data_IF_954813643944
#
_entry.id   IF_954813643944
#
_cell.length_a   1.000
_cell.length_b   1.000
_cell.length_c   1.000
_cell.angle_alpha   90.00
_cell.angle_beta   90.00
_cell.angle_gamma   90.00
#
_symmetry.space_group_name_H-M   'P 1'
#
loop_
_entity.id
_entity.type
_entity.pdbx_description
1 polymer ?
#
# COMPACT_ATOMS: atom_id res chain seq x y z
N UNK A 1 41.61 10.61 -4.02
CA UNK A 1 41.08 10.60 -2.79
C UNK A 1 39.98 10.94 -2.69
N UNK A 2 39.20 10.31 -2.44
CA UNK A 2 37.33 9.77 -2.38
C UNK A 2 36.95 10.74 -1.23
N UNK A 3 36.85 11.99 -1.38
CA UNK A 3 35.99 12.78 -0.38
C UNK A 3 35.09 11.59 0.51
N UNK A 4 35.66 11.65 2.12
CA UNK A 4 34.74 10.72 2.82
C UNK A 4 33.30 11.43 2.96
N UNK A 5 33.32 12.81 3.33
CA UNK A 5 32.38 13.50 3.84
C UNK A 5 30.84 13.29 2.68
N UNK A 6 31.21 13.19 1.19
CA UNK A 6 30.57 12.69 -0.03
C UNK A 6 29.94 11.27 0.24
N UNK A 7 30.55 10.53 0.90
CA UNK A 7 30.39 8.92 0.82
C UNK A 7 29.12 8.94 1.78
N UNK A 8 29.04 8.99 3.36
CA UNK A 8 28.08 9.69 4.25
C UNK A 8 27.22 9.92 3.82
N UNK A 9 27.15 11.22 3.09
CA UNK A 9 25.70 11.92 2.89
C UNK A 9 25.31 11.24 1.48
N UNK A 10 25.78 10.35 0.92
CA UNK A 10 25.28 9.53 -0.18
C UNK A 10 24.73 8.24 0.35
N UNK A 11 25.05 7.31 1.56
CA UNK A 11 24.66 6.39 2.26
C UNK A 11 23.37 6.81 3.08
N UNK A 12 23.33 7.97 3.79
CA UNK A 12 22.29 8.38 4.78
C UNK A 12 21.03 8.78 3.12
N UNK A 13 21.11 8.89 1.74
CA UNK A 13 20.16 9.34 0.92
C UNK A 13 19.83 7.64 0.17
N UNK A 14 20.24 7.08 0.32
CA UNK A 14 20.18 5.88 -0.06
C UNK A 14 19.65 5.10 0.96
N UNK A 15 19.59 5.18 2.32
CA UNK A 15 18.64 4.41 3.28
C UNK A 15 17.43 5.45 3.47
N UNK A 16 17.18 6.65 3.56
CA UNK A 16 16.27 7.54 3.09
C UNK A 16 15.26 7.01 2.05
N UNK A 17 15.80 6.99 0.96
CA UNK A 17 15.16 6.62 -0.57
C UNK A 17 14.33 4.93 -0.33
N UNK A 18 15.45 4.39 0.16
CA UNK A 18 14.58 2.97 0.54
C UNK A 18 13.66 2.96 1.63
N UNK A 19 13.64 4.17 2.83
CA UNK A 19 12.23 4.25 3.70
C UNK A 19 11.39 4.85 3.06
N UNK A 20 11.31 5.79 2.15
CA UNK A 20 9.95 6.18 1.14
C UNK A 20 9.69 5.33 0.47
N UNK A 21 10.33 4.50 -0.22
CA UNK A 21 10.34 3.58 -1.52
C UNK A 21 9.72 2.51 -0.62
N UNK A 22 10.15 1.87 0.29
CA UNK A 22 8.74 0.77 1.18
C UNK A 22 7.32 1.48 1.80
N UNK A 23 7.71 3.08 1.90
CA UNK A 23 6.13 3.49 2.25
C UNK A 23 5.40 3.64 1.28
N UNK A 24 5.31 4.26 0.60
CA UNK A 24 5.01 4.09 -0.84
C UNK A 24 4.13 2.52 -1.28
N UNK A 25 5.50 1.95 -1.20
CA UNK A 25 4.70 0.02 -1.81
C UNK A 25 3.80 -0.05 -0.66
N UNK A 26 3.56 0.50 0.37
CA UNK A 26 3.12 -0.08 1.98
C UNK A 26 1.31 0.60 1.23
N UNK A 27 1.57 1.99 0.86
CA UNK A 27 0.48 2.95 0.42
C UNK A 27 -0.10 2.11 -0.50
N UNK A 28 0.37 2.10 -1.70
CA UNK A 28 -0.02 1.52 -3.00
C UNK A 28 -0.45 -0.57 -2.99
N UNK A 29 -0.27 -1.01 -1.53
CA UNK A 29 -0.96 -2.18 -1.22
C UNK A 29 -2.28 -1.65 -0.44
N UNK A 30 -2.29 -0.89 0.29
CA UNK A 30 -3.39 -0.37 1.26
C UNK A 30 -4.65 0.28 0.03
N UNK A 31 -3.70 0.71 -0.98
CA UNK A 31 -4.99 1.40 -2.20
C UNK A 31 -6.04 0.54 -2.96
N UNK A 32 -4.92 -0.32 -3.06
CA UNK A 32 -5.38 -1.44 -4.32
C UNK A 32 -6.48 -2.40 -2.83
N UNK A 33 -6.46 -2.74 -1.92
CA UNK A 33 -7.26 -3.44 -0.67
C UNK A 33 -8.33 -2.98 -1.19
N UNK A 34 -8.53 -1.38 -0.85
CA UNK A 34 -9.67 -0.45 -0.70
C UNK A 34 -10.43 -0.55 -2.14
N UNK A 35 -9.59 -0.72 -2.80
CA UNK A 35 -10.65 -0.55 -4.09
C UNK A 35 -10.71 -2.02 -4.46
N UNK A 36 -10.28 -2.65 -4.35
CA UNK A 36 -10.93 -4.27 -4.31
C UNK A 36 -11.94 -4.45 -4.24
N UNK A 37 -12.90 -4.32 -3.45
CA UNK A 37 -14.29 -5.10 -2.76
C UNK A 37 -14.99 -4.42 -3.76
N UNK A 38 -14.64 -3.18 -4.26
CA UNK A 38 -15.76 -2.67 -5.61
C UNK A 38 -15.56 -3.41 -6.63
N UNK A 39 -14.30 -3.29 -7.27
CA UNK A 39 -13.61 -4.33 -8.45
C UNK A 39 -14.59 -6.39 -8.43
N UNK A 40 -14.59 -6.66 -6.93
CA UNK A 40 -15.25 -7.84 -6.47
C UNK A 40 -17.02 -8.22 -7.31
N UNK A 41 -17.11 -6.83 -6.27
CA UNK A 41 -18.72 -6.80 -6.33
C UNK A 41 -19.15 -6.68 -7.83
N UNK A 42 -18.42 -5.96 -8.83
CA UNK A 42 -18.84 -5.57 -10.27
C UNK A 42 -18.56 -6.84 -10.79
N UNK A 43 -17.46 -7.54 -10.40
CA UNK A 43 -17.21 -8.84 -11.98
C UNK A 43 -18.08 -10.04 -11.04
N UNK A 44 -18.81 -10.29 -9.60
CA UNK A 44 -19.44 -11.28 -9.31
C UNK A 44 -20.53 -10.43 -9.60
N UNK A 45 -21.44 -9.58 -9.91
CA UNK A 45 -22.56 -9.40 -10.54
C UNK A 45 -22.99 -9.97 -11.95
N UNK A 46 -21.48 -9.67 -12.76
CA UNK A 46 -21.43 -10.33 -13.96
C UNK A 46 -21.55 -11.38 -14.16
N UNK A 47 -20.65 -11.95 -13.30
CA UNK A 47 -21.10 -13.47 -13.13
C UNK A 47 -22.49 -14.73 -12.75
N UNK A 48 -23.04 -13.50 -12.35
CA UNK A 48 -24.52 -14.06 -11.53
C UNK A 48 -25.72 -13.65 -12.73
N UNK A 49 -25.22 -12.59 -13.39
CA UNK A 49 -26.13 -11.82 -14.49
C UNK A 49 -25.57 -13.06 -15.87
N UNK A 50 -24.47 -13.65 -15.82
CA UNK A 50 -23.99 -14.70 -17.18
C UNK A 50 -23.96 -15.63 -16.94
N UNK A 51 -24.48 -16.05 -15.30
CA UNK A 51 -24.94 -17.71 -15.28
C UNK A 51 -26.85 -17.45 -15.17
N UNK A 52 -27.15 -16.65 -14.99
CA UNK A 52 -28.90 -16.49 -15.25
C UNK A 52 -29.54 -16.26 -16.57
N UNK A 53 -28.39 -15.65 -16.80
CA UNK A 53 -28.71 -16.07 -18.62
C UNK A 53 -29.01 -17.14 -19.33
N UNK A 54 -27.70 -17.83 -19.25
CA UNK A 54 -27.27 -18.71 -19.22
C UNK A 54 -28.29 -19.70 -19.03
N UNK A 55 -28.64 -19.72 -18.25
CA UNK A 55 -29.55 -21.18 -17.60
C UNK A 55 -31.06 -20.74 -18.31
N UNK A 56 -31.59 -19.65 -17.92
CA UNK A 56 -32.53 -19.48 -19.00
C UNK A 56 -32.90 -19.31 -20.57
N UNK A 57 -31.31 -19.09 -21.23
CA UNK A 57 -31.49 -19.22 -22.79
C UNK A 57 -31.44 -20.41 -23.63
N UNK A 58 -30.82 -21.34 -22.01
CA UNK A 58 -29.74 -22.63 -22.70
C UNK A 58 -28.45 -22.21 -23.52
N UNK A 59 -27.96 -20.93 -23.70
CA UNK A 59 -27.11 -20.53 -24.67
C UNK A 59 -25.75 -20.07 -24.12
N UNK A 60 -25.15 -21.06 -24.31
CA UNK A 60 -23.56 -20.89 -23.63
C UNK A 60 -22.62 -20.22 -24.04
N UNK A 61 -23.08 -19.06 -25.02
CA UNK A 61 -22.04 -18.19 -24.97
C UNK A 61 -22.32 -16.96 -23.77
N UNK A 62 -23.81 -16.84 -23.39
CA UNK A 62 -23.47 -16.08 -22.40
C UNK A 62 -23.19 -16.33 -21.43
N UNK A 63 -22.06 -17.12 -21.25
CA UNK A 63 -20.98 -17.76 -20.14
C UNK A 63 -19.68 -17.30 -20.51
N UNK A 64 -19.51 -16.50 -21.72
CA UNK A 64 -17.75 -16.12 -21.71
C UNK A 64 -17.55 -14.54 -20.83
N UNK A 65 -18.66 -13.66 -20.34
CA UNK A 65 -18.05 -13.02 -19.53
C UNK A 65 -17.98 -13.26 -18.19
N UNK A 66 -18.58 -14.53 -17.71
CA UNK A 66 -18.19 -15.39 -16.33
C UNK A 66 -16.48 -15.73 -16.66
N UNK A 67 -16.20 -16.73 -18.05
CA UNK A 67 -15.00 -17.12 -18.43
C UNK A 67 -13.88 -16.14 -18.22
N UNK A 68 -14.28 -14.86 -18.52
CA UNK A 68 -12.99 -13.62 -18.58
C UNK A 68 -13.32 -13.54 -16.79
N UNK A 69 -14.08 -13.07 -16.42
CA UNK A 69 -14.83 -12.40 -15.13
C UNK A 69 -13.93 -13.26 -13.75
N UNK A 70 -13.77 -14.32 -14.06
CA UNK A 70 -13.69 -15.87 -12.87
C UNK A 70 -11.84 -15.24 -12.57
N UNK A 71 -11.14 -15.49 -14.06
CA UNK A 71 -9.32 -15.65 -13.83
C UNK A 71 -9.25 -14.43 -13.51
N UNK A 72 -10.03 -12.57 -14.32
CA UNK A 72 -9.32 -11.40 -13.44
C UNK A 72 -9.57 -11.04 -12.26
N UNK A 73 -10.79 -11.80 -11.67
CA UNK A 73 -10.57 -12.40 -10.53
C UNK A 73 -9.75 -12.66 -9.51
N UNK A 74 -9.48 -13.99 -9.89
CA UNK A 74 -8.52 -14.66 -9.10
C UNK A 74 -7.09 -13.71 -9.19
N UNK A 75 -6.63 -13.04 -9.68
CA UNK A 75 -5.74 -12.43 -10.51
C UNK A 75 -5.45 -11.06 -9.44
N UNK A 76 -6.50 -10.46 -9.40
CA UNK A 76 -6.79 -9.53 -8.44
C UNK A 76 -6.50 -9.81 -6.70
N UNK A 77 -7.68 -10.89 -6.84
CA UNK A 77 -7.25 -11.24 -5.48
C UNK A 77 -6.02 -11.80 -5.00
N UNK A 78 -5.16 -12.52 -5.84
CA UNK A 78 -3.65 -12.74 -5.57
C UNK A 78 -2.89 -11.70 -5.08
N UNK A 79 -3.03 -10.58 -6.43
CA UNK A 79 -2.13 -9.27 -5.99
C UNK A 79 -2.92 -8.35 -4.48
N UNK A 80 -3.94 -8.55 -4.37
CA UNK A 80 -3.98 -7.78 -2.75
C UNK A 80 -4.02 -8.65 -1.61
N UNK A 81 -4.40 -9.98 -1.84
CA UNK A 81 -4.42 -10.72 -0.51
C UNK A 81 -3.56 -12.13 -1.05
N UNK A 82 -2.62 -12.08 -1.78
CA UNK A 82 -1.71 -13.29 -1.80
C UNK A 82 -0.38 -12.93 -0.68
N UNK A 83 0.65 -14.22 -0.71
CA UNK A 83 1.22 -14.48 0.39
C UNK A 83 2.47 -13.84 0.59
N UNK A 84 2.98 -12.68 -0.25
CA UNK A 84 4.21 -11.31 -0.36
C UNK A 84 2.70 -10.30 0.37
N UNK A 85 1.76 -9.83 0.59
CA UNK A 85 0.83 -9.12 0.87
C UNK A 85 1.03 -9.26 2.41
N UNK A 86 0.50 -10.43 2.83
CA UNK A 86 0.24 -10.43 4.20
C UNK A 86 1.82 -10.58 4.83
N UNK A 87 3.09 -11.41 4.45
CA UNK A 87 4.15 -10.93 4.85
C UNK A 87 4.39 -9.33 5.48
N UNK A 88 3.89 -8.72 4.69
CA UNK A 88 3.99 -7.35 4.49
C UNK A 88 3.40 -6.65 5.80
N UNK A 89 2.10 -6.93 5.40
CA UNK A 89 0.95 -6.43 6.81
C UNK A 89 1.77 -7.20 8.05
N UNK A 90 2.22 -8.25 8.11
CA UNK A 90 2.52 -8.59 9.46
C UNK A 90 3.54 -8.25 9.74
N UNK A 91 4.73 -7.70 8.52
CA UNK A 91 5.99 -6.87 9.15
C UNK A 91 5.56 -5.29 9.68
N UNK A 92 4.62 -4.81 8.86
CA UNK A 92 4.17 -3.40 8.72
C UNK A 92 3.77 -3.62 10.40
N UNK A 93 2.65 -4.19 10.86
CA UNK A 93 1.83 -4.36 12.36
C UNK A 93 2.93 -4.78 13.43
N UNK A 94 4.06 -5.46 12.98
CA UNK A 94 5.16 -5.85 13.86
C UNK A 94 6.04 -4.66 14.42
N UNK A 95 6.30 -4.23 13.21
CA UNK A 95 6.72 -2.51 13.31
C UNK A 95 6.05 -1.60 14.15
N UNK A 96 4.86 -1.71 13.84
CA UNK A 96 3.77 -0.75 14.43
C UNK A 96 3.98 -1.04 16.08
N UNK A 97 3.43 -2.46 15.93
CA UNK A 97 3.58 -3.24 17.73
C UNK A 97 4.59 -2.73 18.55
N UNK A 98 5.66 -3.05 17.78
CA UNK A 98 7.23 -2.12 18.59
C UNK A 98 7.39 -1.10 18.69
N UNK A 99 7.22 -0.25 17.56
CA UNK A 99 7.00 0.91 17.82
C UNK A 99 5.84 1.10 18.76
N UNK A 100 4.66 0.60 19.06
CA UNK A 100 3.86 1.26 19.99
C UNK A 100 4.74 0.99 21.53
N UNK A 101 5.31 0.04 21.67
CA UNK A 101 6.46 -0.46 22.62
C UNK A 101 7.15 -0.27 23.22
N UNK A 102 8.16 0.65 21.97
CA UNK A 102 9.54 1.30 22.50
C UNK A 102 9.02 2.85 22.62
N UNK A 103 7.81 3.31 22.05
CA UNK A 103 7.91 4.86 22.17
C UNK A 103 6.77 5.50 22.85
N UNK A 104 7.89 6.28 24.07
CA UNK A 104 7.11 7.50 24.72
C UNK A 104 6.68 8.91 23.41
N UNK A 105 6.42 9.70 23.76
CA UNK A 105 5.34 10.50 23.54
C UNK A 105 5.62 10.80 21.78
N UNK A 106 4.55 10.41 21.03
CA UNK A 106 4.19 10.64 19.50
C UNK A 106 4.94 12.12 19.21
N UNK A 107 6.19 11.83 18.74
CA UNK A 107 6.50 13.47 18.01
C UNK A 107 5.16 13.89 16.77
N UNK A 108 4.28 14.53 17.05
CA UNK A 108 3.75 14.93 16.33
C UNK A 108 4.00 15.77 15.09
N UNK A 109 3.33 14.97 14.07
CA UNK A 109 3.72 16.28 13.18
C UNK A 109 3.49 17.49 13.32
N UNK A 110 2.74 18.10 14.24
CA UNK A 110 3.35 19.08 14.87
C UNK A 110 4.39 19.72 15.86
N UNK A 111 4.52 18.61 16.57
CA UNK A 111 6.13 18.66 17.01
C UNK A 111 6.79 18.96 16.28
N UNK A 112 7.30 18.37 15.50
CA UNK A 112 8.32 18.83 14.18
C UNK A 112 8.01 20.28 13.45
N UNK A 113 7.01 20.57 13.23
CA UNK A 113 6.37 21.88 12.81
C UNK A 113 6.86 23.17 13.93
N UNK A 114 6.50 22.78 14.80
CA UNK A 114 6.94 24.02 16.07
C UNK A 114 8.58 23.86 16.32
N UNK A 115 8.86 22.79 16.34
CA UNK A 115 10.75 22.96 16.18
C UNK A 115 11.43 23.38 14.96
N UNK A 116 11.16 23.42 13.87
CA UNK A 116 10.85 24.46 12.86
C UNK A 116 10.33 25.75 12.79
N UNK A 117 9.63 26.12 13.15
CA UNK A 117 9.42 27.69 13.77
C UNK A 117 10.38 27.94 14.54
N UNK A 118 10.80 27.77 15.63
CA UNK A 118 11.81 27.68 16.76
C UNK A 118 13.04 28.03 15.88
N UNK A 119 13.44 27.03 14.71
CA UNK A 119 14.78 27.00 14.69
C UNK A 119 14.82 28.26 13.11
N UNK A 120 13.81 28.26 12.60
CA UNK A 120 13.85 30.06 11.73
C UNK A 120 13.49 31.01 12.50
N UNK A 121 12.96 31.00 14.09
CA UNK A 121 12.45 32.17 14.79
C UNK A 121 14.58 32.30 15.28
N UNK A 122 15.12 31.41 16.26
CA UNK A 122 16.51 31.27 16.39
C UNK A 122 17.57 31.73 15.52
N UNK A 123 16.98 31.68 13.86
CA UNK A 123 18.28 32.47 12.77
C UNK A 123 17.91 33.30 12.53
N UNK A 124 16.65 34.28 13.00
CA UNK A 124 16.79 35.36 12.74
C UNK A 124 17.16 36.35 13.76
N UNK A 125 17.53 36.01 14.98
CA UNK A 125 18.08 36.74 16.28
C UNK A 125 19.97 36.83 15.95
N UNK A 126 20.10 36.52 15.06
CA UNK A 126 21.72 36.35 15.03
C UNK A 126 22.06 37.69 14.09
#
# INVERSE_FOLDING_TARGET
MVNIKYLEKFEREIVLNEAINERKRAFELAKSQFVYPYKVLGSFAVVILSGLSAYRYKMLLHLIPAAIAIPYLACETDFCYGRRTERIKRRADFLYRKRLAESGPHILIDDVKQRFKDLEEGRALD
#
